data_IF_647652712476
#
_entry.id   IF_647652712476
#
_cell.length_a   1.000
_cell.length_b   1.000
_cell.length_c   1.000
_cell.angle_alpha   90.00
_cell.angle_beta   90.00
_cell.angle_gamma   90.00
#
_symmetry.space_group_name_H-M   'P 1'
#
loop_
_entity.id
_entity.type
_entity.pdbx_description
1 polymer ?
#
# COMPACT_ATOMS: atom_id res chain seq x y z
N UNK A 1 15.06 -4.04 2.42
CA UNK A 1 13.82 -3.37 0.98
C UNK A 1 15.50 -3.87 0.10
N UNK A 2 15.05 -4.34 -0.75
CA UNK A 2 15.10 -4.62 -2.72
C UNK A 2 14.65 -2.71 -2.65
N UNK A 3 15.67 -1.85 -3.26
CA UNK A 3 14.75 -0.62 -3.51
C UNK A 3 15.82 -0.19 -5.03
N UNK A 4 16.51 -1.52 -5.54
CA UNK A 4 17.09 -1.38 -6.72
C UNK A 4 16.12 -0.44 -8.02
N UNK A 5 14.99 -1.06 -8.69
CA UNK A 5 14.24 -0.57 -9.00
C UNK A 5 12.85 -0.20 -8.27
N UNK A 6 12.11 0.73 -8.46
CA UNK A 6 10.81 1.07 -7.51
C UNK A 6 9.78 1.91 -8.27
N UNK A 7 8.66 2.29 -7.38
CA UNK A 7 7.62 3.41 -7.99
C UNK A 7 7.20 4.45 -7.41
N UNK A 8 7.30 5.85 -8.08
CA UNK A 8 7.24 6.86 -7.22
C UNK A 8 5.78 7.43 -7.45
N UNK A 9 5.32 8.57 -6.74
CA UNK A 9 4.01 9.68 -7.22
C UNK A 9 2.74 8.18 -7.02
N UNK A 10 1.69 8.15 -8.01
CA UNK A 10 0.26 7.40 -7.82
C UNK A 10 0.90 5.72 -7.34
N UNK A 11 1.89 5.22 -7.13
CA UNK A 11 2.49 4.01 -6.68
C UNK A 11 2.19 3.03 -7.68
N UNK A 12 2.04 1.67 -7.60
CA UNK A 12 2.53 0.48 -8.46
C UNK A 12 1.56 0.13 -9.88
N UNK A 13 0.06 1.21 -9.58
CA UNK A 13 -0.47 1.19 -10.79
C UNK A 13 -0.26 2.17 -11.78
N UNK A 14 0.20 3.75 -11.38
CA UNK A 14 -0.26 4.55 -11.97
C UNK A 14 1.05 5.68 -11.88
N UNK A 15 2.15 5.00 -11.19
CA UNK A 15 3.85 6.29 -10.59
C UNK A 15 4.38 5.48 -11.60
N UNK A 16 4.98 6.78 -11.61
CA UNK A 16 6.70 6.45 -12.50
C UNK A 16 7.33 5.69 -11.85
N UNK A 17 8.18 4.58 -12.80
CA UNK A 17 9.43 4.10 -12.55
C UNK A 17 11.01 4.84 -12.02
N UNK A 18 11.41 4.21 -10.89
CA UNK A 18 12.21 5.14 -10.23
C UNK A 18 13.21 4.18 -9.83
N UNK A 19 14.87 4.55 -10.30
CA UNK A 19 15.52 3.62 -9.84
C UNK A 19 16.36 3.97 -8.97
N UNK A 20 16.30 3.50 -7.45
CA UNK A 20 16.84 3.86 -6.38
C UNK A 20 18.27 3.63 -6.52
N UNK A 21 18.54 2.38 -6.78
CA UNK A 21 20.04 1.68 -7.01
C UNK A 21 20.62 1.22 -5.87
N UNK A 22 19.31 1.16 -4.62
CA UNK A 22 20.09 0.73 -3.26
C UNK A 22 19.56 -0.28 -2.51
N UNK A 23 20.21 -1.38 -2.06
CA UNK A 23 19.95 -2.25 -1.25
C UNK A 23 20.03 -1.99 0.26
N UNK A 24 18.78 -1.75 1.20
CA UNK A 24 18.97 -1.62 2.61
C UNK A 24 18.20 -2.85 3.58
N UNK A 25 19.86 -2.75 4.39
CA UNK A 25 19.31 -3.91 5.65
C UNK A 25 19.35 -3.45 6.76
N UNK A 26 18.30 -3.65 8.10
CA UNK A 26 18.43 -3.02 8.82
C UNK A 26 18.13 -4.54 10.12
N UNK A 27 18.51 -4.24 11.36
CA UNK A 27 17.76 -5.50 12.14
C UNK A 27 16.87 -4.73 12.57
N UNK A 28 15.46 -3.57 12.26
CA UNK A 28 14.32 -2.96 12.36
C UNK A 28 13.75 -2.62 11.52
N UNK A 29 12.15 -3.32 10.86
CA UNK A 29 11.59 -2.16 10.20
C UNK A 29 11.80 -0.98 9.77
N UNK A 30 11.73 -0.16 11.16
CA UNK A 30 11.69 1.13 11.02
C UNK A 30 12.94 1.97 10.47
N UNK A 31 13.74 1.12 11.14
CA UNK A 31 15.11 1.69 10.68
C UNK A 31 15.40 1.59 9.45
N UNK A 32 15.09 0.56 8.57
CA UNK A 32 14.78 0.62 7.03
C UNK A 32 14.57 1.66 6.49
N UNK A 33 13.08 2.22 6.71
CA UNK A 33 12.25 3.26 6.24
C UNK A 33 12.60 4.29 6.41
N UNK A 34 13.51 4.44 7.75
CA UNK A 34 13.64 5.87 8.19
C UNK A 34 15.35 6.17 7.24
N UNK A 35 15.91 5.19 6.82
CA UNK A 35 17.47 5.23 6.46
C UNK A 35 16.36 5.24 4.52
N UNK A 36 15.33 4.98 4.43
CA UNK A 36 14.90 4.86 2.82
C UNK A 36 14.30 6.98 3.11
N UNK A 37 13.67 7.22 3.82
CA UNK A 37 12.78 8.91 4.24
C UNK A 37 14.20 9.42 4.17
N UNK A 38 15.46 9.19 4.47
CA UNK A 38 16.55 10.32 4.30
C UNK A 38 17.29 10.05 3.08
N UNK A 39 17.52 8.79 1.91
CA UNK A 39 18.06 9.02 0.63
C UNK A 39 17.02 9.59 -0.35
N UNK A 40 15.50 9.60 -0.13
CA UNK A 40 14.38 10.23 -0.55
C UNK A 40 14.35 11.81 -0.35
N UNK A 41 15.02 12.22 0.84
CA UNK A 41 14.35 13.58 1.16
C UNK A 41 13.09 13.73 1.80
N UNK A 42 12.35 12.80 2.39
CA UNK A 42 10.91 12.30 2.82
C UNK A 42 11.20 12.78 4.73
N UNK A 43 10.55 13.72 4.74
CA UNK A 43 10.39 13.95 6.79
C UNK A 43 9.57 12.85 6.95
N UNK A 44 9.86 11.78 8.07
CA UNK A 44 9.45 11.06 8.32
C UNK A 44 7.84 10.94 9.55
N UNK A 45 8.26 12.34 10.23
CA UNK A 45 6.60 12.84 10.54
C UNK A 45 5.61 12.81 9.54
N UNK A 46 5.58 13.19 8.33
CA UNK A 46 4.91 13.37 7.33
C UNK A 46 4.37 11.63 6.83
N UNK A 47 4.53 10.54 7.43
CA UNK A 47 4.58 9.17 7.22
C UNK A 47 3.91 8.42 8.97
N UNK A 48 2.63 8.60 8.41
CA UNK A 48 1.49 7.81 9.49
C UNK A 48 2.17 6.80 10.33
N UNK A 49 2.95 5.99 9.88
CA UNK A 49 3.00 4.72 10.11
C UNK A 49 4.74 4.91 11.25
N UNK A 50 5.87 5.76 10.36
CA UNK A 50 6.29 6.14 11.32
C UNK A 50 6.25 7.39 12.31
N UNK A 51 5.25 8.43 12.28
CA UNK A 51 4.86 9.45 12.83
C UNK A 51 4.09 8.41 14.74
N UNK A 52 3.63 7.46 14.12
CA UNK A 52 3.40 6.77 14.97
C UNK A 52 4.51 5.99 16.29
N UNK A 53 5.34 5.12 14.99
CA UNK A 53 6.44 4.49 15.94
C UNK A 53 7.37 5.26 16.94
N UNK A 54 7.03 6.57 16.65
CA UNK A 54 8.04 7.74 17.43
C UNK A 54 6.93 7.94 18.40
N UNK A 55 5.47 8.19 18.45
CA UNK A 55 4.87 8.57 19.47
C UNK A 55 4.79 7.30 20.65
N UNK A 56 5.15 6.23 19.85
CA UNK A 56 5.22 4.75 21.36
C UNK A 56 6.60 4.17 21.55
N UNK A 57 7.40 4.99 20.87
CA UNK A 57 8.87 4.72 21.18
C UNK A 57 9.25 3.97 20.81
N UNK A 58 8.58 3.55 19.64
CA UNK A 58 9.10 1.98 18.81
C UNK A 58 10.51 2.05 17.63
N UNK A 59 11.41 1.60 18.04
CA UNK A 59 11.99 1.84 17.21
C UNK A 59 13.04 2.80 16.69
N UNK A 60 14.33 3.23 16.20
CA UNK A 60 14.68 4.40 15.78
C UNK A 60 13.54 5.68 15.69
N UNK A 61 13.28 6.97 16.07
CA UNK A 61 13.15 7.52 15.70
C UNK A 61 13.30 8.80 14.42
N UNK A 62 14.84 8.97 14.46
CA UNK A 62 15.49 9.90 13.94
C UNK A 62 17.14 8.77 13.01
N UNK A 63 17.63 9.69 12.02
CA UNK A 63 18.65 9.32 11.18
C UNK A 63 19.78 9.38 12.01
N UNK A 64 19.81 10.32 13.32
CA UNK A 64 21.26 10.22 14.24
C UNK A 64 21.13 8.91 15.23
N UNK A 65 20.05 7.95 15.45
CA UNK A 65 19.95 7.05 16.15
C UNK A 65 20.54 5.81 15.57
N UNK A 66 20.70 6.15 14.15
CA UNK A 66 21.50 4.72 13.03
C UNK A 66 22.83 4.72 13.08
N UNK A 67 23.12 3.68 13.30
CA UNK A 67 24.42 3.23 12.53
C UNK A 67 24.32 3.05 11.49
N UNK A 68 24.92 3.67 10.55
CA UNK A 68 25.30 3.08 9.03
C UNK A 68 26.04 2.59 8.62
N UNK A 69 26.36 1.56 8.00
CA UNK A 69 27.26 0.88 7.63
C UNK A 69 27.19 0.58 5.59
N UNK A 70 28.74 0.76 4.99
CA UNK A 70 28.21 1.04 3.58
C UNK A 70 28.50 2.49 3.47
N UNK A 71 27.34 2.97 2.05
CA UNK A 71 27.63 3.94 1.56
C UNK A 71 26.84 5.14 2.36
N UNK A 72 27.38 6.23 2.42
CA UNK A 72 27.43 7.30 3.26
C UNK A 72 25.49 7.71 2.13
N UNK A 73 24.49 8.21 3.38
CA UNK A 73 23.02 8.54 2.76
C UNK A 73 23.18 10.02 2.17
N UNK A 74 24.01 10.69 2.49
CA UNK A 74 24.32 11.76 1.67
C UNK A 74 24.83 11.76 -0.04
N UNK A 75 25.08 10.18 -0.45
CA UNK A 75 25.68 10.06 -1.80
C UNK A 75 24.27 9.55 -2.64
N UNK A 76 23.32 9.39 -1.54
CA UNK A 76 22.53 8.26 -2.70
C UNK A 76 21.22 9.11 -2.64
N UNK A 77 20.89 10.68 -2.52
CA UNK A 77 19.78 10.95 -2.45
C UNK A 77 19.57 11.23 -3.68
N UNK A 78 18.48 10.57 -3.80
CA UNK A 78 17.22 10.98 -4.93
C UNK A 78 16.03 12.11 -4.34
N UNK A 79 16.56 13.04 -4.90
CA UNK A 79 15.87 14.38 -4.62
C UNK A 79 14.55 14.40 -5.25
N UNK A 80 14.41 13.73 -6.56
CA UNK A 80 12.93 14.29 -7.10
C UNK A 80 11.85 13.18 -7.16
N UNK A 81 11.72 12.09 -5.93
CA UNK A 81 10.95 11.43 -5.28
C UNK A 81 9.52 12.22 -5.25
N UNK A 82 8.78 11.51 -5.64
CA UNK A 82 7.18 12.45 -6.00
C UNK A 82 6.33 10.96 -4.65
N UNK A 83 5.72 11.85 -3.37
CA UNK A 83 4.70 11.12 -3.01
C UNK A 83 3.18 11.51 -3.86
N UNK A 84 2.52 10.53 -3.31
CA UNK A 84 1.21 10.45 -3.95
C UNK A 84 0.42 11.65 -3.60
N UNK A 85 -0.74 12.31 -3.97
CA UNK A 85 -1.28 12.96 -3.76
C UNK A 85 -2.52 12.39 -2.80
N UNK A 86 -2.14 12.43 -1.80
CA UNK A 86 -3.41 11.95 -0.58
C UNK A 86 -4.40 12.84 -0.61
N UNK A 87 -6.16 12.45 -0.88
CA UNK A 87 -6.92 13.14 -0.09
C UNK A 87 -6.57 13.87 1.17
N UNK A 88 -7.26 14.90 1.65
CA UNK A 88 -6.88 15.46 3.14
C UNK A 88 -7.83 15.06 3.98
N UNK A 89 -7.81 13.72 4.28
CA UNK A 89 -8.91 12.74 4.78
C UNK A 89 -8.80 12.89 6.59
N UNK A 90 -7.99 13.74 6.45
CA UNK A 90 -7.04 13.87 8.12
C UNK A 90 -8.43 15.13 8.48
N UNK A 91 -9.49 16.09 7.71
CA UNK A 91 -9.95 16.99 8.28
C UNK A 91 -11.67 16.33 8.45
N UNK A 92 -11.68 15.20 8.62
CA UNK A 92 -13.03 14.21 8.52
C UNK A 92 -13.10 13.58 9.47
N UNK A 93 -13.99 14.37 10.19
CA UNK A 93 -14.62 13.30 11.33
C UNK A 93 -14.54 11.73 11.64
N UNK A 94 -13.73 11.20 12.50
CA UNK A 94 -13.28 9.74 12.35
C UNK A 94 -15.00 9.03 12.39
N UNK A 95 -16.04 9.36 12.62
CA UNK A 95 -17.56 9.16 12.79
C UNK A 95 -18.09 9.08 11.23
N UNK A 96 -18.08 10.11 10.69
CA UNK A 96 -18.55 10.79 9.43
C UNK A 96 -17.45 9.73 8.67
N UNK A 97 -16.45 9.33 8.49
CA UNK A 97 -15.72 8.88 8.14
C UNK A 97 -15.99 6.92 8.09
N UNK A 98 -16.26 7.09 9.46
CA UNK A 98 -17.20 5.28 9.43
C UNK A 98 -18.12 5.31 8.61
N UNK A 99 -18.78 6.01 8.77
CA UNK A 99 -20.42 5.73 8.08
C UNK A 99 -20.10 6.12 6.29
N UNK A 100 -18.61 6.97 5.98
CA UNK A 100 -18.85 6.84 4.30
C UNK A 100 -17.54 5.70 4.08
N UNK A 101 -17.41 5.00 4.58
CA UNK A 101 -16.65 3.80 4.28
C UNK A 101 -17.36 2.80 3.89
N UNK A 102 -18.73 2.46 4.37
CA UNK A 102 -19.69 1.74 3.76
C UNK A 102 -20.08 2.04 2.40
N UNK A 103 -20.04 3.26 2.08
CA UNK A 103 -20.51 3.85 0.62
C UNK A 103 -19.52 4.04 -0.02
N UNK A 104 -18.38 4.68 0.15
CA UNK A 104 -17.40 4.48 -0.54
C UNK A 104 -16.06 3.28 -0.43
N UNK A 105 -16.54 1.63 -0.02
CA UNK A 105 -15.65 0.94 -0.59
C UNK A 105 -15.25 0.56 -1.52
N UNK A 106 -13.65 0.37 -1.41
CA UNK A 106 -12.81 0.02 -2.59
C UNK A 106 -11.87 -1.39 -2.15
N UNK A 107 -12.01 -2.33 -2.37
CA UNK A 107 -11.90 -3.93 -1.95
C UNK A 107 -11.68 -5.33 -3.14
N UNK A 108 -11.16 -6.00 -2.53
CA UNK A 108 -11.12 -7.73 -3.28
C UNK A 108 -12.55 -7.69 -3.67
N UNK A 109 -12.49 -8.64 -4.74
CA UNK A 109 -13.72 -9.33 -5.00
C UNK A 109 -13.29 -10.31 -5.84
N UNK A 110 -13.98 -11.25 -6.21
CA UNK A 110 -13.39 -12.46 -6.58
C UNK A 110 -14.28 -12.69 -8.00
N UNK A 111 -13.17 -12.75 -8.85
CA UNK A 111 -13.64 -13.62 -10.78
C UNK A 111 -13.69 -15.10 -10.29
N UNK A 112 -15.15 -15.49 -9.95
CA UNK A 112 -14.90 -17.27 -9.30
C UNK A 112 -14.71 -17.86 -10.53
N UNK A 113 -14.28 -18.03 -11.85
CA UNK A 113 -13.85 -18.75 -13.32
C UNK A 113 -12.73 -18.66 -13.26
N UNK A 114 -11.86 -18.21 -12.55
CA UNK A 114 -10.76 -18.07 -12.34
C UNK A 114 -10.21 -18.81 -11.22
N UNK A 115 -10.91 -18.99 -10.00
CA UNK A 115 -10.76 -19.23 -9.01
C UNK A 115 -10.31 -21.25 -8.31
N UNK A 116 -9.25 -21.43 -8.50
CA UNK A 116 -8.72 -22.31 -8.02
C UNK A 116 -8.86 -23.56 -6.58
N UNK A 117 -9.48 -22.29 -5.70
CA UNK A 117 -9.75 -22.84 -3.91
C UNK A 117 -8.59 -22.96 -3.42
N UNK A 118 -7.33 -22.55 -3.94
CA UNK A 118 -5.75 -23.07 -3.01
C UNK A 118 -5.85 -22.66 -1.83
N UNK A 119 -6.55 -21.30 -1.38
CA UNK A 119 -7.00 -21.07 0.17
C UNK A 119 -5.36 -20.32 0.92
N UNK A 120 -4.54 -20.00 -0.55
CA UNK A 120 -3.40 -18.74 -0.32
C UNK A 120 -3.78 -17.23 0.23
N UNK A 121 -4.72 -16.70 -0.26
CA UNK A 121 -5.03 -15.58 0.24
C UNK A 121 -6.18 -15.40 1.26
N UNK A 122 -6.27 -16.41 2.00
CA UNK A 122 -6.97 -16.77 3.27
C UNK A 122 -6.04 -16.85 4.38
N UNK A 123 -5.01 -17.56 3.67
CA UNK A 123 -4.04 -17.64 4.53
C UNK A 123 -2.91 -16.50 5.18
N UNK A 124 -2.99 -16.06 3.97
CA UNK A 124 -1.53 -14.46 3.97
C UNK A 124 -2.53 -13.14 4.34
N UNK A 125 -4.20 -13.39 4.74
CA UNK A 125 -4.72 -12.23 4.84
C UNK A 125 -4.64 -11.68 6.79
N UNK A 126 -3.95 -10.72 7.06
CA UNK A 126 -3.64 -10.21 8.38
C UNK A 126 -4.98 -10.09 8.63
N UNK A 127 -6.22 -9.68 8.48
CA UNK A 127 -7.50 -9.41 9.17
C UNK A 127 -8.07 -10.40 9.56
N UNK A 128 -7.42 -11.94 8.91
CA UNK A 128 -8.59 -13.00 8.77
C UNK A 128 -9.88 -12.68 8.32
N UNK A 129 -10.15 -11.94 7.13
CA UNK A 129 -11.25 -11.72 6.65
C UNK A 129 -11.83 -12.53 5.68
N UNK A 130 -11.05 -13.56 5.11
CA UNK A 130 -11.35 -14.54 3.94
C UNK A 130 -11.34 -16.11 4.52
N UNK A 131 -12.72 -16.87 4.03
CA UNK A 131 -12.93 -17.63 3.65
C UNK A 131 -13.31 -18.29 2.29
N UNK A 132 -12.65 -20.12 2.21
CA UNK A 132 -12.77 -20.59 0.89
C UNK A 132 -14.13 -21.53 0.85
N UNK A 133 -15.20 -21.50 1.06
CA UNK A 133 -16.08 -22.14 0.67
C UNK A 133 -16.33 -22.75 -0.33
N UNK A 134 -16.80 -23.91 -1.01
CA UNK A 134 -17.08 -24.34 -2.41
C UNK A 134 -17.70 -23.45 -3.63
N UNK A 135 -17.81 -21.92 -3.43
CA UNK A 135 -18.42 -21.21 -4.02
C UNK A 135 -16.52 -20.17 -4.43
N UNK A 136 -15.54 -20.48 -3.84
CA UNK A 136 -14.46 -19.81 -4.31
C UNK A 136 -14.22 -18.83 -2.65
N UNK A 137 -13.28 -17.48 -3.38
CA UNK A 137 -12.97 -16.88 -1.60
C UNK A 137 -14.23 -15.61 -1.80
N UNK A 138 -14.33 -15.89 -0.22
CA UNK A 138 -15.44 -14.77 0.40
C UNK A 138 -14.82 -14.28 1.10
N UNK A 139 -14.97 -12.58 0.68
CA UNK A 139 -14.72 -11.50 1.91
C UNK A 139 -15.16 -10.77 2.30
N UNK A 140 -15.16 -10.89 4.11
CA UNK A 140 -15.75 -10.43 4.56
C UNK A 140 -15.52 -9.28 5.21
N UNK A 141 -16.49 -7.93 4.39
CA UNK A 141 -15.91 -6.43 4.00
C UNK A 141 -16.03 -5.56 5.27
N UNK A 142 -16.65 -5.83 6.36
CA UNK A 142 -16.60 -5.15 7.68
C UNK A 142 -14.78 -5.51 8.26
N UNK A 143 -14.48 -6.73 8.28
CA UNK A 143 -12.94 -6.78 8.61
C UNK A 143 -11.80 -5.89 7.86
N UNK A 144 -12.38 -6.54 6.47
CA UNK A 144 -11.24 -6.71 5.53
C UNK A 144 -10.74 -4.45 5.36
N UNK A 145 -9.01 -4.71 5.63
CA UNK A 145 -8.34 -3.54 5.80
C UNK A 145 -8.05 -3.38 4.05
N UNK A 146 -8.21 -3.70 3.10
CA UNK A 146 -8.34 -3.42 1.95
C UNK A 146 -6.72 -2.86 1.63
N UNK A 147 -5.89 -3.87 2.00
CA UNK A 147 -4.16 -4.42 2.13
C UNK A 147 -3.76 -4.82 0.57
N UNK A 148 -4.88 -5.45 0.14
CA UNK A 148 -4.81 -5.93 -1.17
C UNK A 148 -3.73 -7.72 -1.38
N UNK A 149 -2.68 -7.74 -0.39
CA UNK A 149 -1.78 -8.64 -0.50
C UNK A 149 -2.35 -10.16 -0.52
N UNK A 150 -3.91 -10.37 -0.71
CA UNK A 150 -5.03 -11.64 -1.45
C UNK A 150 -4.74 -11.92 -3.12
N UNK A 151 -4.46 -10.22 -3.51
CA UNK A 151 -4.61 -10.38 -4.45
C UNK A 151 -3.31 -10.46 -5.59
N UNK A 152 -2.08 -9.73 -4.36
CA UNK A 152 -0.63 -10.28 -5.02
C UNK A 152 -0.11 -11.71 -5.00
N UNK A 153 -0.87 -12.45 -4.19
CA UNK A 153 -0.33 -13.48 -3.93
C UNK A 153 -1.34 -15.01 -4.53
N UNK A 154 -2.54 -14.02 -5.22
CA UNK A 154 -3.16 -15.20 -6.32
C UNK A 154 -2.09 -15.94 -7.51
N UNK A 155 -2.17 -16.79 -7.35
CA UNK A 155 -1.54 -17.33 -8.63
C UNK A 155 -1.93 -17.60 -10.29
N UNK A 156 -2.99 -17.57 -9.99
CA UNK A 156 -4.68 -16.66 -11.19
C UNK A 156 -5.44 -15.81 -11.45
N UNK A 157 -4.37 -14.83 -10.62
CA UNK A 157 -5.45 -13.26 -11.01
C UNK A 157 -6.72 -13.50 -10.63
N UNK A 158 -7.05 -14.71 -9.52
CA UNK A 158 -8.29 -14.56 -9.56
C UNK A 158 -9.21 -13.29 -8.61
N UNK A 159 -8.32 -12.45 -8.15
CA UNK A 159 -8.65 -11.49 -7.40
C UNK A 159 -8.39 -9.68 -8.14
N UNK A 160 -9.92 -9.27 -8.10
CA UNK A 160 -9.66 -7.55 -9.06
C UNK A 160 -9.83 -6.78 -7.81
N UNK A 161 -9.71 -5.63 -8.10
CA UNK A 161 -10.46 -4.35 -7.08
C UNK A 161 -11.57 -4.03 -7.20
N UNK A 162 -12.62 -4.09 -6.79
CA UNK A 162 -14.08 -3.62 -6.78
C UNK A 162 -14.66 -2.40 -6.07
N UNK A 163 -14.83 -1.34 -6.72
CA UNK A 163 -15.17 0.10 -6.00
C UNK A 163 -17.05 -0.21 -5.83
N UNK A 164 -17.18 0.57 -4.61
CA UNK A 164 -18.60 0.54 -5.01
C UNK A 164 -19.53 1.63 -6.04
N UNK A 165 -20.68 1.56 -6.14
CA UNK A 165 -21.61 2.49 -7.39
C UNK A 165 -21.22 3.75 -7.45
N UNK A 166 -21.55 4.40 -5.98
CA UNK A 166 -21.26 5.76 -6.25
C UNK A 166 -19.55 5.78 -5.92
N UNK A 167 -18.84 5.31 -5.79
CA UNK A 167 -17.20 5.91 -6.20
C UNK A 167 -16.83 5.39 -7.87
N UNK A 168 -17.44 4.65 -8.25
CA UNK A 168 -17.75 4.07 -9.70
C UNK A 168 -17.94 5.50 -10.50
N UNK A 169 -19.17 5.82 -10.15
CA UNK A 169 -19.93 7.23 -10.78
C UNK A 169 -18.81 8.42 -10.50
N UNK A 170 -18.62 8.66 -9.50
CA UNK A 170 -17.51 9.89 -9.23
C UNK A 170 -16.10 9.39 -9.86
N UNK A 171 -15.43 8.25 -9.94
CA UNK A 171 -14.47 8.27 -11.06
C UNK A 171 -14.64 8.62 -12.23
N UNK A 172 -16.29 7.87 -13.20
CA UNK A 172 -16.24 8.44 -14.22
C UNK A 172 -16.95 9.50 -14.65
N UNK A 173 -17.25 10.33 -13.63
CA UNK A 173 -17.49 11.99 -13.72
C UNK A 173 -16.31 12.50 -14.07
N UNK A 174 -14.97 12.22 -13.36
CA UNK A 174 -13.97 13.14 -13.24
C UNK A 174 -13.00 12.29 -14.03
N UNK A 175 -13.23 11.57 -15.16
CA UNK A 175 -12.37 10.89 -16.21
C UNK A 175 -11.70 10.19 -15.74
N UNK A 176 -10.86 9.45 -14.56
CA UNK A 176 -10.22 8.57 -13.63
C UNK A 176 -9.99 7.70 -14.39
N UNK A 177 -10.79 6.89 -15.37
CA UNK A 177 -10.97 5.68 -16.18
C UNK A 177 -9.67 4.93 -16.48
N UNK A 178 -8.24 6.12 -17.04
CA UNK A 178 -7.57 5.21 -17.58
C UNK A 178 -6.50 4.11 -17.02
N UNK A 179 -6.26 3.95 -15.13
CA UNK A 179 -5.03 3.36 -14.88
C UNK A 179 -5.74 1.68 -14.14
N UNK A 180 -6.58 1.66 -14.03
CA UNK A 180 -7.70 0.49 -13.35
C UNK A 180 -7.73 -0.86 -14.08
N UNK A 181 -7.76 -0.80 -15.84
CA UNK A 181 -7.77 -1.97 -16.31
C UNK A 181 -6.91 -2.17 -17.70
N UNK A 182 -5.56 -1.70 -17.59
CA UNK A 182 -4.67 -2.36 -18.36
C UNK A 182 -3.19 -2.82 -17.39
N UNK A 183 -3.35 -3.58 -16.80
CA UNK A 183 -1.88 -4.96 -16.70
C UNK A 183 -2.62 -6.12 -17.86
N UNK A 184 -2.27 -6.11 -18.73
CA UNK A 184 -2.39 -7.06 -20.48
C UNK A 184 -2.33 -5.99 -21.28
N UNK A 185 -0.90 -5.80 -21.82
CA UNK A 185 -0.05 -6.19 -23.23
C UNK A 185 1.12 -5.99 -23.15
#
# INVERSE_FOLDING_TARGET
MDAIEGMDGQGPAGGRVVTPGVLLAATSPVTVDLGFCGIVGLDPDTIPMLKRCREIGWGATSLDQIELTGEPIANLKMLDYRVPRLAPISFIPEFLLNFARRFFWAGPALLPDLCIKCGRCKKICPAAAIEIPDTGAEFNRDRCISCFCCMEVCPVDAIEMKTSLLLGLIFKIRGLKGKLRNRKN
#
